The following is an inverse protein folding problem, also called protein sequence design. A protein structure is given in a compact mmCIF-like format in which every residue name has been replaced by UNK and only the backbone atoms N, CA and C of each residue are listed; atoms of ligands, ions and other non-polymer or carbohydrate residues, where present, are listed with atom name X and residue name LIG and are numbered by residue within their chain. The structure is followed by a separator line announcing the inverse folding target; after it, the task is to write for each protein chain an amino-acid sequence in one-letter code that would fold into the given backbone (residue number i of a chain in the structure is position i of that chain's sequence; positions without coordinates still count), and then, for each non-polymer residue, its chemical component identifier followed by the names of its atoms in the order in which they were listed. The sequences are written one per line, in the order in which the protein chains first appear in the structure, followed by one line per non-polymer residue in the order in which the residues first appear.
data_IF_962784865959
#
_entry.id   IF_962784865959
#
_cell.length_a   1.000
_cell.length_b   1.000
_cell.length_c   1.000
_cell.angle_alpha   90.00
_cell.angle_beta   90.00
_cell.angle_gamma   90.00
#
_symmetry.space_group_name_H-M   'P 1'
#
loop_
_entity.id
_entity.type
_entity.pdbx_description
1 polymer ?
#
# COMPACT_ATOMS: atom_id res chain seq x y z
N UNK A 1 4.24 -14.82 -9.51
CA UNK A 1 5.97 -15.47 -9.27
C UNK A 1 5.27 -16.14 -7.71
N UNK A 2 6.18 -16.73 -7.33
CA UNK A 2 5.67 -17.83 -6.17
C UNK A 2 5.88 -17.07 -4.54
N UNK A 3 5.01 -17.54 -3.53
CA UNK A 3 5.21 -16.53 -2.65
C UNK A 3 7.11 -16.26 -2.04
N UNK A 4 7.75 -17.82 -1.99
CA UNK A 4 9.04 -17.44 -1.34
C UNK A 4 10.30 -16.81 -2.45
N UNK A 5 9.81 -16.25 -4.14
CA UNK A 5 10.54 -15.63 -4.47
C UNK A 5 10.37 -13.44 -4.06
N UNK A 6 9.33 -13.55 -3.22
CA UNK A 6 8.79 -12.17 -2.60
C UNK A 6 9.70 -11.69 -1.78
N UNK A 7 9.99 -10.54 -1.81
CA UNK A 7 11.19 -9.52 -1.21
C UNK A 7 10.59 -9.90 0.26
N UNK A 8 8.94 -9.69 0.51
CA UNK A 8 8.41 -9.76 1.83
C UNK A 8 8.35 -11.05 2.39
N UNK A 9 8.91 -12.28 2.06
CA UNK A 9 8.61 -13.09 2.49
C UNK A 9 9.80 -14.01 2.69
N UNK A 10 11.30 -13.48 2.29
CA UNK A 10 12.58 -13.89 2.35
C UNK A 10 13.03 -12.74 3.76
N UNK A 11 13.96 -14.05 3.94
CA UNK A 11 14.58 -13.61 5.65
C UNK A 11 15.52 -12.60 5.68
N UNK A 12 15.86 -12.15 6.42
CA UNK A 12 16.76 -11.10 6.84
C UNK A 12 18.02 -11.83 7.21
N UNK A 13 19.13 -11.54 6.26
CA UNK A 13 20.88 -12.27 6.85
C UNK A 13 20.68 -11.40 7.66
N UNK A 14 20.65 -10.65 8.64
CA UNK A 14 21.11 -9.49 9.78
C UNK A 14 20.26 -9.94 10.76
N UNK A 15 19.71 -10.95 10.93
CA UNK A 15 18.55 -11.27 11.92
C UNK A 15 18.27 -12.65 12.21
N UNK A 16 18.97 -13.10 11.85
CA UNK A 16 19.29 -14.93 11.27
C UNK A 16 19.45 -15.97 12.68
N UNK A 17 20.17 -14.99 13.63
CA UNK A 17 20.25 -15.02 15.17
C UNK A 17 19.54 -14.42 16.25
N UNK A 18 18.54 -13.30 15.40
CA UNK A 18 17.60 -12.37 16.64
C UNK A 18 17.22 -12.88 17.67
N UNK A 19 17.12 -14.69 17.97
CA UNK A 19 16.30 -15.13 19.31
C UNK A 19 17.61 -15.26 20.25
N UNK A 20 18.61 -15.11 19.70
CA UNK A 20 19.73 -15.33 20.59
C UNK A 20 20.43 -14.23 20.95
N UNK A 21 19.83 -12.92 20.96
CA UNK A 21 20.84 -11.79 21.56
C UNK A 21 19.98 -11.24 22.72
N UNK A 22 20.20 -10.66 23.33
CA UNK A 22 19.73 -9.58 24.40
C UNK A 22 19.22 -8.48 24.02
N UNK A 23 18.47 -7.83 24.74
CA UNK A 23 17.28 -7.10 24.69
C UNK A 23 17.71 -5.36 23.61
N UNK A 24 18.75 -5.41 24.04
CA UNK A 24 19.54 -4.71 23.91
C UNK A 24 20.15 -4.56 21.99
N UNK A 25 20.24 -5.73 22.10
CA UNK A 25 21.18 -6.07 20.80
C UNK A 25 19.53 -6.27 19.57
N UNK A 26 18.21 -6.93 20.42
CA UNK A 26 17.39 -6.87 19.18
C UNK A 26 16.58 -5.72 18.67
N UNK A 27 16.55 -4.64 19.73
CA UNK A 27 16.18 -3.12 19.35
C UNK A 27 16.66 -2.70 18.81
N UNK A 28 18.81 -2.86 18.74
CA UNK A 28 19.18 -2.62 17.80
C UNK A 28 19.06 -2.88 16.38
N UNK A 29 18.97 -3.56 16.36
CA UNK A 29 19.12 -4.12 14.76
C UNK A 29 17.43 -4.17 14.35
N UNK A 30 16.33 -3.75 15.15
CA UNK A 30 15.39 -3.29 14.76
C UNK A 30 15.61 -2.30 13.89
N UNK A 31 16.01 -1.00 15.00
CA UNK A 31 16.80 0.60 14.44
C UNK A 31 17.10 0.36 13.18
N UNK A 32 18.44 -0.36 12.97
CA UNK A 32 18.89 -0.48 11.98
C UNK A 32 18.65 -0.57 10.57
N UNK A 33 17.12 -1.42 10.51
CA UNK A 33 16.28 -1.37 9.50
C UNK A 33 15.28 -0.63 9.18
N UNK A 34 15.41 -0.32 10.53
CA UNK A 34 13.98 1.44 10.34
C UNK A 34 14.52 2.47 9.73
N UNK A 35 15.86 2.45 9.95
CA UNK A 35 16.40 3.39 8.72
C UNK A 35 16.25 3.47 7.79
N UNK A 36 16.87 2.28 7.26
CA UNK A 36 16.43 1.85 5.68
C UNK A 36 15.44 2.51 5.42
N UNK A 37 14.24 2.99 5.69
CA UNK A 37 12.94 3.34 5.54
C UNK A 37 12.81 4.37 4.49
N UNK A 38 13.23 5.48 5.17
CA UNK A 38 13.58 6.91 4.62
C UNK A 38 14.67 6.90 3.56
N UNK A 39 15.38 6.17 3.39
CA UNK A 39 16.69 5.74 1.99
C UNK A 39 15.61 5.47 0.69
N UNK A 40 15.10 4.45 1.25
CA UNK A 40 13.65 3.89 0.15
C UNK A 40 12.41 4.50 -0.23
N UNK A 41 12.04 5.59 0.96
CA UNK A 41 10.99 6.71 0.50
C UNK A 41 11.55 7.35 -0.61
N UNK A 42 12.84 7.82 -0.48
CA UNK A 42 13.55 9.19 -1.10
C UNK A 42 13.56 8.76 -2.60
N UNK A 43 13.60 7.71 -2.49
CA UNK A 43 14.02 6.43 -4.04
C UNK A 43 12.64 7.16 -4.58
N UNK A 44 11.48 6.71 -3.56
CA UNK A 44 9.94 7.08 -4.33
C UNK A 44 9.67 8.48 -4.50
N UNK A 45 10.37 9.28 -4.00
CA UNK A 45 9.55 10.90 -3.94
C UNK A 45 9.19 11.01 -5.77
N UNK A 46 9.81 10.51 -7.01
CA UNK A 46 9.61 10.59 -8.16
C UNK A 46 8.26 10.12 -8.52
N UNK A 47 7.42 8.84 -7.46
CA UNK A 47 6.65 8.47 -8.02
C UNK A 47 5.14 8.59 -7.08
N UNK A 48 5.77 8.88 -6.04
CA UNK A 48 4.92 9.59 -5.23
C UNK A 48 4.37 10.90 -5.45
N UNK A 49 5.43 11.58 -5.91
CA UNK A 49 5.21 12.90 -7.08
C UNK A 49 3.87 13.29 -7.82
N UNK A 50 3.87 11.97 -8.93
CA UNK A 50 3.15 11.61 -10.07
C UNK A 50 1.63 10.87 -9.01
N UNK A 51 1.92 10.37 -7.73
CA UNK A 51 0.36 9.75 -7.33
C UNK A 51 0.06 11.41 -6.56
N UNK A 52 0.36 12.18 -5.78
CA UNK A 52 0.10 13.05 -5.50
C UNK A 52 -0.46 14.10 -6.67
N UNK A 53 0.20 14.73 -7.75
CA UNK A 53 -0.84 14.92 -8.98
C UNK A 53 -1.88 14.50 -9.29
N UNK A 54 -2.57 12.96 -9.53
CA UNK A 54 -3.17 12.60 -9.87
C UNK A 54 -4.57 12.52 -8.76
N UNK A 55 -4.29 12.82 -7.01
CA UNK A 55 -5.12 12.90 -6.23
C UNK A 55 -5.68 14.76 -6.34
N UNK A 56 -4.62 15.77 -6.48
CA UNK A 56 -4.39 16.53 -6.75
C UNK A 56 -5.73 16.95 -7.80
N UNK A 57 -5.58 16.52 -9.18
CA UNK A 57 -6.11 16.85 -10.01
C UNK A 57 -7.82 16.01 -9.65
N UNK A 58 -8.10 15.10 -9.76
CA UNK A 58 -9.17 14.07 -8.76
C UNK A 58 -10.08 15.60 -7.83
N UNK A 59 -9.33 15.52 -6.91
CA UNK A 59 -9.63 16.60 -5.86
C UNK A 59 -10.29 18.38 -6.37
N UNK A 60 -9.68 18.75 -7.01
CA UNK A 60 -9.78 19.69 -8.11
C UNK A 60 -11.35 19.76 -9.49
N UNK A 61 -11.26 18.10 -9.88
CA UNK A 61 -12.37 17.94 -9.81
C UNK A 61 -13.92 17.55 -9.25
N UNK A 62 -13.74 17.57 -7.97
CA UNK A 62 -14.84 16.68 -7.02
C UNK A 62 -14.97 15.62 -6.86
N UNK A 63 -13.36 14.91 -7.39
CA UNK A 63 -13.70 13.55 -6.29
C UNK A 63 -12.99 13.01 -5.44
N UNK A 64 -12.67 11.76 -4.60
CA UNK A 64 -12.12 11.62 -3.27
C UNK A 64 -10.73 11.08 -3.94
N UNK A 65 -10.39 10.47 -2.57
CA UNK A 65 -8.85 9.50 -2.19
C UNK A 65 -9.48 8.68 -1.88
N UNK A 66 -9.70 7.17 -2.50
CA UNK A 66 -10.04 5.90 -1.85
C UNK A 66 -8.82 4.80 -1.46
N UNK A 67 -8.03 4.97 -0.17
CA UNK A 67 -7.33 3.82 -0.10
C UNK A 67 -7.94 2.62 0.72
N UNK A 68 -7.82 1.85 0.19
CA UNK A 68 -7.81 0.17 0.12
C UNK A 68 -6.75 -0.58 0.28
N UNK A 69 -7.21 -1.55 1.08
CA UNK A 69 -6.17 -2.60 1.98
C UNK A 69 -6.58 -3.76 3.11
N UNK A 70 -5.66 -4.59 3.28
CA UNK A 70 -6.23 -5.66 4.43
C UNK A 70 -4.87 -5.39 5.68
N UNK A 71 -5.69 -5.75 6.77
CA UNK A 71 -4.98 -5.90 7.78
C UNK A 71 -4.09 -4.29 7.79
N UNK A 72 -3.11 -4.66 8.16
CA UNK A 72 -2.52 -3.33 8.74
C UNK A 72 -2.28 -2.52 7.86
N UNK A 73 -2.15 -2.86 6.62
CA UNK A 73 -2.26 -1.90 5.39
C UNK A 73 -3.70 -1.31 5.33
N UNK A 74 -4.78 -1.72 5.40
CA UNK A 74 -5.58 -1.46 5.57
C UNK A 74 -6.61 -0.26 6.99
N UNK A 75 -5.67 -0.65 7.90
CA UNK A 75 -5.18 0.15 9.07
C UNK A 75 -4.92 1.29 9.01
N UNK A 76 -4.07 1.69 8.33
CA UNK A 76 -2.99 2.76 8.42
C UNK A 76 -3.61 3.61 7.11
N UNK A 77 -4.40 3.11 6.03
CA UNK A 77 -5.23 4.06 5.22
C UNK A 77 -6.38 4.19 6.19
N UNK A 78 -7.38 3.63 7.47
CA UNK A 78 -8.08 4.17 8.34
C UNK A 78 -7.10 5.61 8.83
N UNK A 79 -6.30 5.67 9.34
CA UNK A 79 -5.86 5.99 9.96
C UNK A 79 -5.41 7.76 9.36
N UNK A 80 -4.64 6.97 7.88
CA UNK A 80 -4.78 8.50 7.16
C UNK A 80 -5.76 9.57 7.10
N UNK A 81 -7.04 8.71 6.42
CA UNK A 81 -8.32 9.14 5.89
C UNK A 81 -8.71 9.54 7.18
N UNK A 82 -9.04 8.99 8.13
CA UNK A 82 -9.23 9.65 9.51
C UNK A 82 -8.73 11.15 10.07
N UNK A 83 -7.37 11.48 9.78
CA UNK A 83 -6.53 12.11 10.34
C UNK A 83 -7.18 13.72 9.22
N UNK A 84 -7.35 13.62 8.21
CA UNK A 84 -7.79 14.32 7.21
C UNK A 84 -8.88 15.47 7.37
N UNK A 85 -9.68 15.59 8.19
CA UNK A 85 -10.66 16.18 8.03
C UNK A 85 -10.65 17.69 9.28
N UNK A 86 -9.96 16.92 10.89
CA UNK A 86 -9.22 17.61 11.59
C UNK A 86 -8.28 18.15 11.43
N UNK A 87 -7.16 17.60 10.40
CA UNK A 87 -6.10 18.43 10.24
C UNK A 87 -5.84 19.78 9.26
N UNK A 88 -6.81 19.28 7.92
CA UNK A 88 -6.84 20.39 6.53
C UNK A 88 -8.73 20.86 6.63
N UNK A 89 -9.36 20.53 7.29
CA UNK A 89 -10.86 21.03 7.64
C UNK A 89 -11.63 21.06 6.00
N UNK A 90 -10.78 19.76 5.81
CA UNK A 90 -12.27 18.60 4.69
C UNK A 90 -12.88 18.08 5.03
N UNK A 91 -14.03 17.58 4.09
CA UNK A 91 -15.36 17.06 4.20
C UNK A 91 -14.93 15.42 4.63
N UNK A 92 -15.45 14.60 5.60
CA UNK A 92 -15.00 13.51 5.76
C UNK A 92 -15.03 12.15 4.46
N UNK A 93 -15.54 12.61 3.23
CA UNK A 93 -15.57 12.04 1.98
C UNK A 93 -14.97 11.84 1.06
N UNK A 94 -13.75 13.08 1.38
CA UNK A 94 -12.66 13.57 0.55
C UNK A 94 -11.63 12.64 0.09
N UNK A 95 -11.25 12.16 1.39
CA UNK A 95 -10.40 10.99 1.96
C UNK A 95 -11.21 10.01 2.45
N UNK A 96 -11.00 8.12 1.83
CA UNK A 96 -11.49 7.70 2.39
C UNK A 96 -11.11 5.75 2.22
N UNK A 97 -10.98 5.73 3.87
CA UNK A 97 -10.17 4.20 3.62
C UNK A 97 -10.64 2.87 4.04
N UNK A 98 -10.85 1.82 3.51
CA UNK A 98 -11.38 0.79 3.77
C UNK A 98 -10.28 -0.23 3.36
N UNK A 99 -11.21 -1.53 4.88
CA UNK A 99 -10.41 -2.38 4.65
C UNK A 99 -11.43 -3.60 4.78
N UNK A 100 -10.59 -5.12 4.02
CA UNK A 100 -11.23 -6.05 4.15
C UNK A 100 -11.58 -6.32 5.33
N UNK A 101 -13.03 -6.70 5.38
CA UNK A 101 -13.66 -7.42 6.34
C UNK A 101 -14.24 -6.46 6.94
N UNK A 102 -14.01 -5.50 6.86
CA UNK A 102 -14.87 -3.72 7.45
C UNK A 102 -14.57 -3.79 8.63
N UNK A 103 -15.32 -3.31 9.35
CA UNK A 103 -14.99 -2.07 10.60
C UNK A 103 -14.32 -2.95 11.72
N UNK A 104 -15.25 -4.23 11.98
CA UNK A 104 -14.74 -5.76 12.39
C UNK A 104 -13.23 -6.10 11.89
N UNK A 105 -12.36 -5.60 11.17
CA UNK A 105 -11.03 -5.94 11.04
C UNK A 105 -10.18 -4.72 11.75
N UNK A 106 -10.53 -3.97 12.08
CA UNK A 106 -10.10 -2.73 12.43
C UNK A 106 -9.72 -3.46 13.71
N UNK A 107 -10.23 -3.61 14.34
CA UNK A 107 -9.42 -4.14 15.85
C UNK A 107 -9.09 -5.95 15.80
N UNK A 108 -10.02 -6.08 14.94
CA UNK A 108 -9.79 -8.29 15.72
C UNK A 108 -9.38 -8.26 13.80
N UNK A 109 -8.16 -9.54 13.76
CA UNK A 109 -8.01 -9.96 12.59
C UNK A 109 -8.98 -10.60 12.10
N UNK A 110 -9.21 -10.64 10.76
CA UNK A 110 -10.35 -11.94 10.31
C UNK A 110 -9.66 -12.60 9.46
N UNK A 111 -9.47 -13.83 9.38
CA UNK A 111 -8.88 -14.97 8.46
C UNK A 111 -9.25 -14.73 7.09
N UNK A 112 -8.89 -14.85 5.97
CA UNK A 112 -9.15 -15.14 4.63
C UNK A 112 -9.65 -14.06 4.17
N UNK A 113 -10.16 -13.11 4.58
CA UNK A 113 -10.62 -11.83 4.18
C UNK A 113 -10.03 -11.04 2.73
N UNK A 114 -8.57 -11.19 3.03
CA UNK A 114 -7.85 -10.61 2.18
C UNK A 114 -7.44 -11.50 0.33
N UNK A 115 -8.04 -12.67 0.73
CA UNK A 115 -7.85 -13.68 -0.12
C UNK A 115 -9.31 -13.41 -1.29
N UNK A 116 -10.38 -12.50 -0.91
CA UNK A 116 -11.19 -12.44 -1.32
C UNK A 116 -11.63 -11.00 -2.78
N UNK A 117 -11.48 -11.52 -3.81
CA UNK A 117 -11.13 -10.04 -4.65
C UNK A 117 -12.70 -10.10 -4.74
N UNK A 118 -13.84 -10.74 -5.10
CA UNK A 118 -15.07 -10.35 -5.20
C UNK A 118 -15.62 -9.00 -4.14
N UNK A 119 -15.23 -9.13 -3.10
CA UNK A 119 -15.37 -8.66 -1.81
C UNK A 119 -14.86 -6.81 -2.30
N UNK A 120 -13.56 -6.93 -2.91
CA UNK A 120 -12.87 -6.07 -3.21
C UNK A 120 -13.73 -4.91 -3.94
N UNK A 121 -14.31 -5.40 -5.22
CA UNK A 121 -15.09 -5.26 -6.15
C UNK A 121 -16.24 -4.50 -5.56
N UNK A 122 -17.04 -5.52 -4.66
CA UNK A 122 -18.35 -5.60 -3.67
C UNK A 122 -18.15 -3.89 -3.02
N UNK A 123 -16.62 -3.51 -1.94
CA UNK A 123 -16.87 -2.62 -1.40
C UNK A 123 -16.51 -1.06 -2.12
N UNK A 124 -15.79 -1.27 -3.82
CA UNK A 124 -15.84 0.09 -4.67
C UNK A 124 -17.00 0.29 -4.89
N UNK A 125 -18.01 -0.70 -5.85
CA UNK A 125 -19.51 -0.40 -5.66
C UNK A 125 -20.04 0.23 -4.80
N UNK A 126 -20.19 -0.18 -3.49
CA UNK A 126 -21.04 0.51 -2.54
C UNK A 126 -20.62 1.69 -2.34
N UNK A 127 -19.50 2.48 -2.31
CA UNK A 127 -18.82 3.79 -1.88
C UNK A 127 -19.38 4.38 -3.22
N UNK A 128 -20.71 4.27 -4.19
CA UNK A 128 -20.51 4.80 -5.68
C UNK A 128 -19.18 5.14 -6.12
N UNK A 129 -18.19 4.53 -6.33
CA UNK A 129 -16.43 5.26 -6.87
C UNK A 129 -17.10 5.23 -8.90
N UNK A 130 -16.83 6.21 -8.71
CA UNK A 130 -16.60 6.98 -10.23
C UNK A 130 -15.68 7.92 -10.99
N UNK A 131 -15.62 8.09 -11.91
CA UNK A 131 -14.51 8.66 -13.30
C UNK A 131 -13.88 9.74 -12.41
N UNK A 132 -14.30 10.32 -11.33
CA UNK A 132 -13.80 11.38 -11.07
C UNK A 132 -12.85 11.11 -9.21
N UNK A 133 -13.11 9.76 -8.80
CA UNK A 133 -12.18 9.05 -7.86
C UNK A 133 -10.87 8.33 -8.16
N UNK A 134 -9.99 8.56 -7.08
CA UNK A 134 -8.71 8.14 -7.53
C UNK A 134 -8.73 6.83 -5.93
N UNK A 135 -8.49 5.43 -6.77
CA UNK A 135 -8.69 4.27 -6.03
C UNK A 135 -7.01 4.17 -6.03
N UNK A 136 -6.19 4.51 -4.58
CA UNK A 136 -5.05 3.49 -4.48
C UNK A 136 -4.84 2.73 -3.22
N UNK A 137 -4.75 1.61 -4.05
CA UNK A 137 -4.30 0.13 -3.51
C UNK A 137 -3.51 -0.39 -2.62
N UNK A 138 -3.23 -0.44 -1.35
CA UNK A 138 -2.00 -1.14 0.12
C UNK A 138 -1.86 -2.24 0.07
N UNK A 139 -0.65 -2.85 -0.51
CA UNK A 139 -0.26 -4.14 0.25
C UNK A 139 0.97 -4.93 -0.03
N UNK A 140 1.52 -4.81 0.99
CA UNK A 140 3.18 -4.76 1.06
C UNK A 140 3.25 -6.11 0.01
N UNK A 141 2.52 -6.90 0.13
CA UNK A 141 3.00 -8.17 -1.12
C UNK A 141 2.44 -7.93 -2.57
N UNK A 142 1.96 -6.91 -2.92
CA UNK A 142 1.51 -6.29 -3.74
C UNK A 142 0.71 -7.43 -4.84
N UNK A 143 0.04 -8.45 -4.13
CA UNK A 143 -0.18 -9.38 -4.81
C UNK A 143 -1.99 -9.80 -4.09
N UNK A 144 -2.33 -8.63 -3.10
CA UNK A 144 -3.60 -9.40 -2.13
C UNK A 144 -4.19 -9.04 -3.05
N UNK A 145 -5.47 -10.21 -3.02
CA UNK A 145 -6.89 -10.66 -4.16
C UNK A 145 -7.69 -9.40 -3.85
N UNK A 146 -7.90 -8.79 -2.29
CA UNK A 146 -8.70 -8.32 -2.09
C UNK A 146 -8.99 -7.12 -2.65
N UNK A 147 -7.37 -6.37 -2.73
CA UNK A 147 -6.96 -5.12 -3.25
C UNK A 147 -7.01 -5.29 -4.70
N UNK A 148 -6.40 -6.15 -5.10
CA UNK A 148 -6.56 -6.21 -6.96
C UNK A 148 -7.58 -6.13 -7.60
N UNK A 149 -8.80 -6.96 -6.95
CA UNK A 149 -10.40 -6.93 -7.29
C UNK A 149 -10.56 -5.20 -6.50
N UNK A 150 -10.33 -4.56 -5.93
CA UNK A 150 -11.04 -3.30 -5.73
C UNK A 150 -10.62 -2.59 -6.93
N UNK A 151 -8.75 -2.91 -7.03
CA UNK A 151 -8.52 -2.10 -8.45
C UNK A 151 -8.96 -1.80 -9.79
N UNK A 152 -9.47 -3.27 -9.68
CA UNK A 152 -9.78 -3.45 -11.08
C UNK A 152 -11.37 -2.49 -11.20
N UNK A 153 -11.85 -3.17 -10.17
CA UNK A 153 -13.62 -2.11 -10.21
C UNK A 153 -13.11 -1.03 -10.57
N UNK A 154 -12.13 -0.38 -9.54
CA UNK A 154 -12.35 1.08 -10.30
C UNK A 154 -12.11 1.69 -11.22
N UNK A 155 -11.33 0.61 -11.65
CA UNK A 155 -10.73 1.09 -13.44
C UNK A 155 -11.83 0.77 -14.22
N UNK A 156 -12.60 -0.08 -14.18
CA UNK A 156 -13.76 -0.73 -14.65
C UNK A 156 -15.02 0.63 -15.11
N UNK A 157 -15.37 1.45 -13.27
CA UNK A 157 -15.91 2.44 -12.80
C UNK A 157 -15.24 4.08 -13.36
N UNK A 158 -14.29 3.94 -14.48
CA UNK A 158 -13.17 5.26 -15.14
C UNK A 158 -12.32 5.29 -14.05
N UNK A 159 -12.36 5.04 -12.84
CA UNK A 159 -11.54 5.49 -11.74
C UNK A 159 -10.17 5.67 -12.20
N UNK A 160 -9.23 7.06 -11.63
CA UNK A 160 -7.83 6.63 -11.55
C UNK A 160 -7.27 5.54 -10.84
N UNK A 161 -6.47 4.60 -10.90
CA UNK A 161 -5.70 3.62 -9.98
C UNK A 161 -4.32 3.59 -9.51
N UNK A 162 -3.60 3.86 -8.50
CA UNK A 162 -2.26 3.67 -8.29
C UNK A 162 -1.88 2.36 -6.96
N UNK A 163 -1.24 2.11 -6.68
CA UNK A 163 -0.37 1.49 -5.61
C UNK A 163 0.34 1.29 -5.13
N UNK A 164 0.48 1.33 -3.66
CA UNK A 164 1.62 1.17 -2.60
C UNK A 164 2.14 -0.60 -2.32
N UNK A 165 3.31 -1.00 -2.91
CA UNK A 165 3.73 -2.62 -2.46
C UNK A 165 5.23 -2.16 -2.51
N UNK A 166 5.59 -3.50 -1.72
CA UNK A 166 6.93 -3.60 -1.65
C UNK A 166 8.20 -4.30 -2.27
N UNK A 167 7.56 -4.99 -3.46
CA UNK A 167 7.61 -6.03 -4.20
C UNK A 167 7.75 -5.59 -5.20
N UNK A 168 9.16 -5.73 -6.20
CA UNK A 168 8.96 -4.86 -7.52
C UNK A 168 8.09 -6.18 -8.60
N UNK A 169 7.88 -5.27 -9.34
CA UNK A 169 6.82 -6.41 -10.46
C UNK A 169 5.65 -6.59 -9.67
N UNK A 170 5.31 -5.91 -8.78
CA UNK A 170 3.75 -6.25 -8.19
C UNK A 170 2.57 -6.68 -9.15
N UNK A 171 1.52 -7.37 -8.35
CA UNK A 171 0.42 -8.01 -9.47
C UNK A 171 -0.42 -6.53 -9.18
N UNK A 172 -0.45 -5.61 -8.09
CA UNK A 172 -1.36 -4.48 -7.82
C UNK A 172 -0.73 -3.53 -8.88
N UNK A 173 0.45 -3.55 -9.25
CA UNK A 173 0.90 -2.54 -10.44
C UNK A 173 0.56 -3.00 -11.68
N UNK A 174 -0.86 -3.53 -11.95
CA UNK A 174 -1.37 -3.92 -13.36
C UNK A 174 -2.37 -2.59 -13.52
N UNK A 175 -1.41 -1.37 -13.97
CA UNK A 175 -2.34 -0.64 -15.28
C UNK A 175 -1.68 0.45 -15.30
N UNK A 176 -0.95 1.00 -16.08
CA UNK A 176 -0.91 2.63 -16.87
C UNK A 176 -1.74 3.37 -16.21
N UNK A 177 -1.28 3.92 -15.15
CA UNK A 177 -1.24 5.30 -14.85
C UNK A 177 -0.39 6.07 -13.69
N UNK A 178 0.89 5.67 -13.75
CA UNK A 178 2.25 5.49 -12.62
C UNK A 178 1.99 4.65 -12.02
N UNK A 179 2.75 3.29 -12.19
CA UNK A 179 3.53 2.51 -11.28
C UNK A 179 4.78 1.91 -11.69
N UNK A 180 6.27 2.47 -11.81
CA UNK A 180 7.37 2.02 -11.47
C UNK A 180 8.28 2.87 -10.57
N UNK A 181 9.32 2.61 -9.78
CA UNK A 181 10.07 1.51 -9.38
C UNK A 181 10.30 1.43 -7.92
N UNK A 182 11.56 0.65 -7.41
CA UNK A 182 12.55 0.74 -6.68
C UNK A 182 12.47 -0.06 -5.45
N UNK A 183 13.25 -1.31 -5.97
CA UNK A 183 14.07 -2.02 -4.79
C UNK A 183 15.17 -3.14 -6.18
N UNK A 184 16.27 -2.20 -6.38
CA UNK A 184 17.55 -2.63 -7.36
C UNK A 184 18.49 -2.22 -7.56
N UNK A 185 19.33 -1.11 -6.43
CA UNK A 185 20.57 -0.49 -7.00
C UNK A 185 21.32 -0.50 -5.01
N UNK A 186 20.93 -1.08 -4.17
CA UNK A 186 21.44 -1.47 -2.97
C UNK A 186 22.70 -2.94 -3.27
N UNK A 187 22.64 -3.96 -4.14
CA UNK A 187 23.12 -5.22 -4.30
C UNK A 187 24.12 -5.31 -4.89
N UNK A 188 24.51 -4.46 -5.80
CA UNK A 188 25.65 -4.71 -6.91
C UNK A 188 26.97 -3.64 -6.60
N UNK A 189 27.42 -3.63 -5.25
CA UNK A 189 28.82 -2.67 -5.35
C UNK A 189 29.87 -4.14 -5.03
N UNK A 190 29.97 -5.27 -5.69
CA UNK A 190 30.90 -5.83 -5.61
C UNK A 190 30.94 -6.39 -6.68
N UNK A 191 32.04 -6.05 -7.67
CA UNK A 191 32.74 -6.74 -8.64
C UNK A 191 33.07 -5.35 -9.74
N UNK A 192 34.12 -4.76 -9.23
CA UNK A 192 35.13 -4.22 -9.96
C UNK A 192 36.32 -3.29 -9.06
N UNK A 193 37.06 -4.52 -8.79
CA UNK A 193 38.40 -4.40 -8.63
C UNK A 193 39.13 -5.50 -8.11
#
# INVERSE_FOLDING_TARGET
MELGQLITEQRNENTMNIDKLDISGILKLINEEDKKVAYCVEKAIPDISKAVELVVEAFNKGGRLIYVGAGTSGRLAIVDASECPPTFGVPFDMVVGIIAGGDSAIRTPIENVEDNEEQGRIDIRNLNCCEKDVVMGIAASGRTPYVIGALKEARKLGAKTTSLANNPNSVTGVSRDIAEEYLNKAGNSKRMQ
#
